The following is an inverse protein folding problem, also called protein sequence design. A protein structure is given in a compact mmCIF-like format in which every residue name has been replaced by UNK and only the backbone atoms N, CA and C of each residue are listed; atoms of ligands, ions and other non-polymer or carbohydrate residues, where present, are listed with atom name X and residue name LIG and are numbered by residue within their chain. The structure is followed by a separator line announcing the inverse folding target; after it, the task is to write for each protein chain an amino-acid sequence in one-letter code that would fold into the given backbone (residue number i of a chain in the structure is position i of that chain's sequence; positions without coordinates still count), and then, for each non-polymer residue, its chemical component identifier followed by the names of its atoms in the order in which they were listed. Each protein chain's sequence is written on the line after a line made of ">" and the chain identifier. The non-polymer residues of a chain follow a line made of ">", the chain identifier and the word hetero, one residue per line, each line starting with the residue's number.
data_IF_480547116976
#
_entry.id   IF_480547116976
#
_cell.length_a   1.000
_cell.length_b   1.000
_cell.length_c   1.000
_cell.angle_alpha   90.00
_cell.angle_beta   90.00
_cell.angle_gamma   90.00
#
_symmetry.space_group_name_H-M   'P 1'
#
loop_
_entity.id
_entity.type
_entity.pdbx_description
1 polymer ?
#
# COMPACT_ATOMS: atom_id res chain seq x y z
N UNK A 1 -11.28 -3.82 -31.35
CA UNK A 1 -9.66 -3.83 -31.34
C UNK A 1 -9.20 -2.41 -30.33
N UNK A 2 -10.24 -1.19 -30.04
CA UNK A 2 -9.44 0.13 -29.36
C UNK A 2 -9.81 0.37 -28.13
N UNK A 3 -10.96 -1.18 -27.23
CA UNK A 3 -10.75 -1.36 -26.27
C UNK A 3 -10.24 -1.85 -25.19
N UNK A 4 -9.69 -2.67 -25.85
CA UNK A 4 -8.65 -3.81 -24.77
C UNK A 4 -7.36 -2.77 -24.54
N UNK A 5 -6.84 -1.67 -25.34
CA UNK A 5 -5.93 -1.15 -25.43
C UNK A 5 -6.21 -0.25 -24.19
N UNK A 6 -7.11 0.65 -24.28
CA UNK A 6 -7.76 1.63 -23.06
C UNK A 6 -8.16 0.89 -21.63
N UNK A 7 -7.77 -0.75 -22.14
CA UNK A 7 -8.32 -1.56 -20.41
C UNK A 7 -6.97 -1.35 -19.95
N UNK A 8 -6.30 -2.05 -20.89
CA UNK A 8 -4.57 -2.14 -20.75
C UNK A 8 -3.95 -1.11 -20.15
N UNK A 9 -4.15 0.13 -20.43
CA UNK A 9 -3.55 1.27 -20.03
C UNK A 9 -4.19 1.49 -18.61
N UNK A 10 -5.13 1.62 -18.27
CA UNK A 10 -6.19 2.03 -17.47
C UNK A 10 -5.64 0.94 -16.11
N UNK A 11 -5.52 -0.04 -16.30
CA UNK A 11 -4.87 -1.59 -15.36
C UNK A 11 -3.23 -0.80 -14.87
N UNK A 12 -2.40 -0.61 -16.18
CA UNK A 12 -0.82 -0.33 -15.68
C UNK A 12 -0.86 0.83 -15.25
N UNK A 13 -1.52 2.11 -15.49
CA UNK A 13 -1.30 3.32 -14.78
C UNK A 13 -1.54 3.37 -13.38
N UNK A 14 -2.84 2.50 -13.10
CA UNK A 14 -3.98 2.18 -11.82
C UNK A 14 -2.84 1.18 -11.10
N UNK A 15 -1.99 0.48 -11.37
CA UNK A 15 -0.92 -0.65 -11.03
C UNK A 15 0.47 -0.01 -10.27
N UNK A 16 0.74 1.12 -11.13
CA UNK A 16 1.49 2.32 -11.06
C UNK A 16 0.99 3.11 -9.64
N UNK A 17 -0.59 3.55 -9.85
CA UNK A 17 -0.66 4.48 -8.75
C UNK A 17 -0.44 3.41 -7.19
N UNK A 18 -1.19 2.42 -7.23
CA UNK A 18 -1.38 0.84 -6.19
C UNK A 18 0.19 0.97 -5.44
N UNK A 19 1.26 1.01 -6.50
CA UNK A 19 3.00 0.56 -6.24
C UNK A 19 3.69 2.03 -5.34
N UNK A 20 2.69 3.05 -5.80
CA UNK A 20 3.58 4.10 -5.16
C UNK A 20 2.57 4.62 -3.68
N UNK A 21 1.70 4.13 -3.58
CA UNK A 21 1.05 4.29 -2.55
C UNK A 21 1.05 3.58 -1.39
N UNK A 22 1.74 2.18 -1.83
CA UNK A 22 1.61 1.08 -0.74
C UNK A 22 3.56 1.27 -0.35
N UNK A 23 4.62 2.01 -1.18
CA UNK A 23 5.79 2.10 -1.15
C UNK A 23 5.65 3.59 0.21
N UNK A 24 4.27 4.38 -0.54
CA UNK A 24 4.29 5.85 0.70
C UNK A 24 4.23 5.57 1.72
N UNK A 25 2.84 4.21 2.01
CA UNK A 25 2.08 4.35 2.98
C UNK A 25 3.52 3.39 4.23
N UNK A 26 4.67 2.36 3.62
CA UNK A 26 5.49 1.62 4.28
C UNK A 26 6.55 2.75 4.77
N UNK A 27 6.79 4.13 4.10
CA UNK A 27 7.99 4.26 4.11
C UNK A 27 7.88 5.35 5.37
N UNK A 28 6.38 6.15 5.53
CA UNK A 28 6.00 6.55 6.62
C UNK A 28 5.69 6.20 8.04
N UNK A 29 5.28 5.32 7.84
CA UNK A 29 5.44 3.77 8.70
C UNK A 29 6.60 3.84 9.77
N UNK A 30 7.75 3.58 9.24
CA UNK A 30 8.57 3.34 9.24
C UNK A 30 9.34 4.48 10.09
N UNK A 31 9.05 5.40 9.19
CA UNK A 31 10.02 6.63 9.63
C UNK A 31 9.20 7.78 11.31
N UNK A 32 7.81 7.12 11.25
CA UNK A 32 7.07 7.54 12.33
C UNK A 32 7.65 6.58 13.87
N UNK A 33 8.06 5.17 12.90
CA UNK A 33 9.07 4.31 14.32
C UNK A 33 10.17 4.62 14.37
N UNK A 34 10.79 5.11 13.87
CA UNK A 34 12.30 5.51 13.90
C UNK A 34 11.77 6.89 14.85
N UNK A 35 11.24 8.18 14.41
CA UNK A 35 11.21 9.19 14.87
C UNK A 35 10.62 8.76 16.56
N UNK A 36 9.86 7.79 16.71
CA UNK A 36 9.17 7.37 17.96
C UNK A 36 10.50 6.79 19.37
N UNK A 37 11.04 6.15 18.59
CA UNK A 37 12.41 5.65 18.77
C UNK A 37 13.49 6.73 19.50
N UNK A 38 13.85 7.33 18.36
CA UNK A 38 14.78 8.37 18.63
C UNK A 38 14.01 9.91 19.71
N UNK A 39 13.27 9.51 19.63
CA UNK A 39 12.51 10.79 20.67
C UNK A 39 12.74 9.99 22.22
N UNK A 40 12.87 8.60 22.50
CA UNK A 40 13.42 8.18 23.71
C UNK A 40 14.42 7.24 23.18
N UNK A 41 15.03 6.88 23.08
CA UNK A 41 16.08 5.71 23.01
C UNK A 41 16.11 4.64 23.69
N UNK A 42 15.54 3.57 23.95
CA UNK A 42 15.20 2.71 24.89
C UNK A 42 16.63 1.46 24.73
N UNK A 43 18.26 1.84 24.06
CA UNK A 43 18.53 1.33 24.44
C UNK A 43 19.67 1.40 23.10
N UNK A 44 20.29 0.29 22.09
CA UNK A 44 21.38 0.35 21.30
C UNK A 44 20.70 0.05 19.50
N UNK A 45 21.68 0.34 19.06
CA UNK A 45 21.36 0.02 17.79
C UNK A 45 20.90 -0.95 17.52
N UNK A 46 20.82 -2.26 17.98
CA UNK A 46 20.24 -3.40 17.52
C UNK A 46 18.48 -3.74 18.51
N UNK A 47 18.51 -3.16 20.10
CA UNK A 47 17.25 -2.69 20.44
C UNK A 47 16.25 -1.94 19.32
N UNK A 48 17.14 -0.54 18.46
CA UNK A 48 16.23 -0.06 17.26
C UNK A 48 15.73 -0.84 16.28
N UNK A 49 16.53 -1.67 15.89
CA UNK A 49 15.90 -2.93 14.96
C UNK A 49 15.03 -3.72 15.26
N UNK A 50 15.63 -3.82 16.13
CA UNK A 50 14.27 -4.87 17.01
C UNK A 50 12.88 -4.59 17.28
N UNK A 51 12.99 -3.27 17.44
CA UNK A 51 11.62 -2.55 17.83
C UNK A 51 10.91 -1.79 16.63
N UNK A 52 11.51 -1.12 15.47
CA UNK A 52 11.10 -0.91 14.45
C UNK A 52 10.25 -2.34 13.66
N UNK A 53 11.20 -3.57 13.69
CA UNK A 53 10.83 -4.50 12.77
C UNK A 53 9.54 -5.13 13.29
N UNK A 54 9.54 -5.41 15.44
CA UNK A 54 7.98 -5.66 15.44
C UNK A 54 7.19 -4.92 15.28
N UNK A 55 6.91 -3.37 15.05
CA UNK A 55 6.35 -2.25 14.50
C UNK A 55 6.35 -1.92 13.43
N UNK A 56 6.88 -2.53 12.32
CA UNK A 56 5.97 -2.94 11.36
C UNK A 56 5.57 -4.30 10.84
N UNK A 57 5.95 -5.78 11.99
CA UNK A 57 5.23 -7.26 11.45
C UNK A 57 3.48 -6.55 12.33
N UNK A 58 3.94 -6.21 13.11
CA UNK A 58 2.33 -5.53 13.31
C UNK A 58 1.74 -4.62 12.51
N UNK A 59 2.14 -3.63 11.97
CA UNK A 59 1.42 -3.00 10.47
C UNK A 59 1.00 -4.11 9.51
N UNK A 60 1.81 -4.85 9.40
CA UNK A 60 1.66 -6.23 8.45
C UNK A 60 0.50 -6.47 8.65
N UNK A 61 -0.02 -7.17 9.75
CA UNK A 61 -0.71 -7.93 10.33
C UNK A 61 -1.84 -7.13 10.44
N UNK A 62 -2.13 -5.56 10.39
CA UNK A 62 -3.17 -4.58 10.67
C UNK A 62 -4.22 -4.48 8.43
N UNK A 63 -5.61 -4.53 9.39
CA UNK A 63 -6.07 -4.41 8.07
C UNK A 63 -5.85 -2.90 7.47
N UNK A 64 -4.65 -2.16 7.26
CA UNK A 64 -3.99 -0.80 6.55
C UNK A 64 -3.56 -1.46 5.30
N UNK A 65 -2.95 -2.53 5.29
CA UNK A 65 -2.54 -3.36 4.35
C UNK A 65 -3.41 -3.81 3.20
N UNK A 66 -5.01 -3.88 3.68
CA UNK A 66 -5.94 -4.30 2.82
C UNK A 66 -6.58 -3.16 2.39
N UNK A 67 -6.57 -1.91 2.99
CA UNK A 67 -6.97 -0.79 2.16
C UNK A 67 -6.62 -0.23 1.50
N UNK A 68 -4.77 -0.81 1.23
CA UNK A 68 -4.22 -0.37 0.21
C UNK A 68 -4.31 -0.66 -0.87
N UNK A 69 -5.02 -2.36 -0.71
CA UNK A 69 -5.36 -3.52 -1.76
C UNK A 69 -6.94 -3.15 -2.65
N UNK A 70 -7.92 -1.86 -1.56
CA UNK A 70 -9.06 -1.35 -2.24
C UNK A 70 -8.32 -0.95 -3.51
N UNK A 71 -7.25 -0.04 -3.32
CA UNK A 71 -6.72 0.84 -4.98
C UNK A 71 -7.09 -0.51 -6.26
N UNK A 72 -6.41 -1.24 -5.81
CA UNK A 72 -6.80 -2.34 -7.18
C UNK A 72 -7.62 -2.95 -6.84
N UNK A 73 -8.81 -3.23 -6.14
CA UNK A 73 -10.16 -4.02 -6.61
C UNK A 73 -10.67 -2.95 -6.56
N UNK A 74 -11.41 -1.61 -6.33
CA UNK A 74 -12.06 -0.62 -6.87
C UNK A 74 -12.28 -0.70 -8.15
N UNK A 75 -11.19 -0.16 -9.00
CA UNK A 75 -11.00 -0.25 -10.39
C UNK A 75 -11.21 -1.08 -11.00
N UNK A 76 -11.10 -2.22 -10.82
CA UNK A 76 -11.19 -3.61 -11.45
C UNK A 76 -13.25 -4.07 -11.65
N UNK A 77 -13.64 -3.86 -10.16
CA UNK A 77 -14.72 -3.61 -9.97
C UNK A 77 -16.12 -2.35 -10.87
N UNK A 78 -15.53 -1.56 -10.76
CA UNK A 78 -15.83 -0.25 -12.19
C UNK A 78 -15.68 -0.79 -13.10
N UNK A 79 -14.91 -1.07 -13.61
CA UNK A 79 -14.73 -1.58 -15.06
C UNK A 79 -15.68 -3.02 -15.71
N UNK A 80 -15.29 -3.76 -14.81
CA UNK A 80 -16.26 -5.23 -14.82
C UNK A 80 -18.05 -4.37 -14.63
N UNK A 81 -18.44 -3.72 -13.76
CA UNK A 81 -20.05 -2.99 -13.78
C UNK A 81 -20.22 -2.40 -14.81
N UNK A 82 -19.22 -1.48 -15.28
CA UNK A 82 -19.56 -0.94 -16.57
C UNK A 82 -19.57 -1.69 -17.46
N UNK A 83 -18.80 -2.68 -18.15
CA UNK A 83 -19.17 -3.84 -18.66
C UNK A 83 -20.44 -4.47 -18.63
N UNK A 84 -20.79 -4.82 -17.65
CA UNK A 84 -22.73 -5.85 -16.89
C UNK A 84 -23.43 -4.72 -17.48
N UNK A 85 -23.24 -3.37 -17.49
CA UNK A 85 -24.57 -2.29 -17.01
C UNK A 85 -24.67 -2.04 -18.90
N UNK A 86 -23.79 -2.05 -19.63
CA UNK A 86 -23.95 -1.64 -20.91
C UNK A 86 -23.88 -2.77 -21.84
N UNK A 87 -23.92 -4.39 -21.41
CA UNK A 87 -23.91 -5.49 -22.59
C UNK A 87 -25.31 -5.86 -21.68
#
# INVERSE_FOLDING_TARGET
>A
MQFIRLLIFGLLALTVVYVCVSLYSRSVRREKLEERWDAAPEGDAVDREAYIARGMEEYERSLRKRLILLVYVVPVVTVASIIYLIN
#
